data_IF_448988278551
#
_entry.id   IF_448988278551
#
_cell.length_a   1.000
_cell.length_b   1.000
_cell.length_c   1.000
_cell.angle_alpha   90.00
_cell.angle_beta   90.00
_cell.angle_gamma   90.00
#
_symmetry.space_group_name_H-M   'P 1'
#
loop_
_entity.id
_entity.type
_entity.pdbx_description
1 polymer ?
#
# COMPACT_ATOMS: atom_id res chain seq x y z
N UNK A 1 5.19 -3.81 -13.17
CA UNK A 1 5.45 -4.78 -12.82
C UNK A 1 5.73 -5.52 -14.28
N UNK A 2 6.92 -6.46 -13.69
CA UNK A 2 7.11 -7.51 -15.28
C UNK A 2 5.98 -8.51 -15.24
N UNK A 3 5.72 -8.49 -16.88
CA UNK A 3 4.39 -9.71 -16.71
C UNK A 3 4.79 -10.84 -16.54
N UNK A 4 6.08 -11.37 -16.24
CA UNK A 4 6.03 -13.07 -15.26
C UNK A 4 5.37 -12.94 -14.41
N UNK A 5 5.90 -11.53 -13.34
CA UNK A 5 5.69 -11.61 -12.04
C UNK A 5 4.13 -11.07 -11.88
N UNK A 6 2.75 -10.48 -13.01
CA UNK A 6 2.01 -10.39 -13.19
C UNK A 6 1.29 -12.00 -13.26
N UNK A 7 1.85 -12.73 -14.31
CA UNK A 7 1.27 -13.97 -14.57
C UNK A 7 1.35 -14.81 -13.22
N UNK A 8 2.73 -14.83 -12.82
CA UNK A 8 2.67 -15.27 -11.39
C UNK A 8 1.58 -15.04 -10.64
N UNK A 9 1.13 -13.87 -9.90
CA UNK A 9 0.82 -13.83 -8.64
C UNK A 9 -0.86 -13.68 -9.68
N UNK A 10 -1.04 -13.38 -11.03
CA UNK A 10 -2.67 -14.33 -11.17
C UNK A 10 -2.82 -15.57 -11.43
N UNK A 11 -2.21 -16.36 -11.00
CA UNK A 11 -1.66 -17.99 -11.26
C UNK A 11 -2.42 -18.04 -9.23
N UNK A 12 -1.36 -17.66 -8.40
CA UNK A 12 -1.66 -17.74 -7.13
C UNK A 12 -3.22 -16.92 -6.63
N UNK A 13 -3.98 -16.23 -7.21
CA UNK A 13 -4.83 -15.63 -7.11
C UNK A 13 -5.83 -16.74 -8.04
N UNK A 14 -5.93 -17.26 -9.00
CA UNK A 14 -6.87 -18.35 -9.70
C UNK A 14 -6.86 -19.78 -8.79
N UNK A 15 -5.76 -20.09 -7.65
CA UNK A 15 -5.36 -21.22 -7.32
C UNK A 15 -6.66 -20.86 -6.11
N UNK A 16 -6.56 -19.23 -5.44
CA UNK A 16 -7.59 -19.05 -4.00
C UNK A 16 -8.68 -19.36 -4.69
N UNK A 17 -9.21 -18.96 -5.86
CA UNK A 17 -10.51 -19.20 -6.23
C UNK A 17 -11.52 -19.98 -6.07
N UNK A 18 -10.09 -20.93 -6.88
CA UNK A 18 -10.42 -22.23 -7.37
C UNK A 18 -10.73 -23.36 -5.66
N UNK A 19 -10.02 -22.61 -5.02
CA UNK A 19 -10.51 -23.62 -3.88
C UNK A 19 -11.73 -23.34 -2.83
N UNK A 20 -12.08 -22.17 -3.60
CA UNK A 20 -13.65 -21.60 -3.08
C UNK A 20 -14.74 -22.60 -3.37
N UNK A 21 -14.41 -23.36 -4.04
CA UNK A 21 -15.48 -24.33 -5.03
C UNK A 21 -15.53 -25.87 -3.68
N UNK A 22 -14.29 -26.32 -3.12
CA UNK A 22 -14.49 -27.29 -1.75
C UNK A 22 -14.79 -26.98 -0.55
N UNK A 23 -14.30 -25.28 -0.02
CA UNK A 23 -15.02 -25.55 1.32
C UNK A 23 -15.36 -24.34 1.91
N UNK A 24 -16.36 -24.15 2.95
CA UNK A 24 -16.75 -22.65 3.84
C UNK A 24 -16.12 -21.50 3.93
N UNK A 25 -16.55 -20.30 3.41
CA UNK A 25 -15.74 -19.26 3.26
C UNK A 25 -14.44 -19.05 4.26
N UNK A 26 -13.44 -18.72 3.81
CA UNK A 26 -12.15 -18.83 4.66
C UNK A 26 -11.92 -17.49 4.37
N UNK A 27 -11.39 -16.57 5.57
CA UNK A 27 -10.62 -15.24 5.71
C UNK A 27 -9.77 -14.95 4.82
N UNK A 28 -8.82 -16.30 3.93
CA UNK A 28 -7.79 -16.11 3.23
C UNK A 28 -8.58 -15.69 1.83
N UNK A 29 -9.92 -16.44 1.62
CA UNK A 29 -10.49 -15.91 0.28
C UNK A 29 -10.72 -15.09 0.05
N UNK A 30 -11.89 -14.09 1.63
CA UNK A 30 -12.10 -12.75 1.31
C UNK A 30 -10.75 -11.88 1.18
N UNK A 31 -9.62 -12.19 2.02
CA UNK A 31 -8.70 -11.18 1.82
C UNK A 31 -8.01 -11.39 0.30
N UNK A 32 -8.20 -12.52 -0.32
CA UNK A 32 -7.33 -12.59 -1.98
C UNK A 32 -8.56 -12.04 -2.72
N UNK A 33 -9.90 -12.05 -2.73
CA UNK A 33 -10.45 -11.08 -3.50
C UNK A 33 -10.72 -9.64 -2.96
N UNK A 34 -9.78 -9.14 -2.53
CA UNK A 34 -9.23 -7.35 -1.97
C UNK A 34 -7.63 -7.45 -2.71
N UNK A 35 -7.54 -8.47 -3.53
CA UNK A 35 -6.33 -8.29 -4.30
C UNK A 35 -6.01 -8.23 -5.85
N UNK A 36 -6.02 -6.78 -6.24
CA UNK A 36 -6.01 -6.22 -7.85
C UNK A 36 -4.82 -6.29 -8.48
N UNK A 37 -4.46 -6.81 -9.05
CA UNK A 37 -3.24 -7.14 -10.34
C UNK A 37 -3.40 -5.75 -11.31
N UNK A 38 -2.60 -4.61 -11.26
CA UNK A 38 -2.57 -3.38 -11.71
C UNK A 38 -1.14 -3.50 -12.72
N UNK A 39 -1.51 -2.96 -14.24
CA UNK A 39 -0.42 -2.70 -15.00
C UNK A 39 0.91 -1.63 -14.22
N UNK A 40 0.87 -0.97 -14.15
CA UNK A 40 1.14 0.32 -13.10
C UNK A 40 0.71 0.94 -12.59
N UNK A 41 1.68 2.17 -11.95
CA UNK A 41 0.75 2.85 -10.59
C UNK A 41 0.05 3.97 -11.46
N UNK A 42 -0.06 4.37 -12.56
CA UNK A 42 -1.27 5.27 -13.22
C UNK A 42 -1.99 4.55 -13.27
N UNK A 43 -2.73 3.19 -14.02
CA UNK A 43 -3.45 2.44 -14.06
C UNK A 43 -3.96 2.23 -13.05
N UNK A 44 -3.41 1.63 -11.98
CA UNK A 44 -4.15 1.71 -10.11
C UNK A 44 -4.88 3.10 -10.26
N UNK A 45 -4.35 4.41 -10.37
CA UNK A 45 -4.71 5.55 -10.12
C UNK A 45 -5.95 5.80 -10.88
N UNK A 46 -6.43 5.63 -12.12
CA UNK A 46 -6.77 5.84 -13.24
C UNK A 46 -8.09 4.94 -12.69
N UNK A 47 -8.19 3.68 -11.95
CA UNK A 47 -8.91 2.86 -11.09
C UNK A 47 -9.82 3.84 -10.19
N UNK A 48 -9.13 4.42 -9.44
CA UNK A 48 -9.36 4.91 -7.73
C UNK A 48 -10.03 5.63 -8.41
N UNK A 49 -9.82 6.67 -9.41
CA UNK A 49 -10.17 7.81 -9.63
C UNK A 49 -11.48 7.69 -10.44
N UNK A 50 -11.85 6.75 -11.08
CA UNK A 50 -13.23 6.08 -12.10
C UNK A 50 -14.30 5.61 -10.95
N UNK A 51 -13.64 5.27 -9.41
CA UNK A 51 -14.45 4.26 -8.86
C UNK A 51 -14.79 5.24 -7.95
N UNK A 52 -14.57 6.06 -7.51
CA UNK A 52 -14.40 7.43 -5.85
C UNK A 52 -14.65 8.63 -6.58
N UNK A 53 -14.75 9.11 -8.29
CA UNK A 53 -15.15 9.83 -8.99
C UNK A 53 -13.84 11.04 -8.37
N UNK A 54 -12.96 10.97 -7.95
CA UNK A 54 -12.29 11.68 -7.12
C UNK A 54 -10.78 11.27 -7.07
N UNK A 55 -9.67 11.74 -7.55
CA UNK A 55 -7.73 11.36 -7.49
C UNK A 55 -8.10 11.03 -6.40
N UNK A 56 -6.80 10.11 -5.77
CA UNK A 56 -6.49 9.45 -4.86
C UNK A 56 -5.40 10.52 -4.20
N UNK A 57 -4.99 10.56 -2.44
CA UNK A 57 -4.12 11.50 -2.14
C UNK A 57 -3.09 10.41 -2.78
N UNK A 58 -1.80 10.49 -2.86
CA UNK A 58 -0.40 9.70 -2.71
C UNK A 58 0.17 9.71 -1.87
N UNK A 59 0.53 8.83 -0.95
CA UNK A 59 1.36 8.64 0.04
C UNK A 59 2.23 7.68 -0.16
N UNK A 60 3.76 8.52 -0.71
CA UNK A 60 5.13 7.42 -0.31
C UNK A 60 5.42 7.32 0.64
N UNK A 61 6.34 5.97 0.56
CA UNK A 61 6.94 5.26 2.12
C UNK A 61 8.34 5.20 1.96
N UNK A 62 9.23 5.33 2.98
CA UNK A 62 10.61 5.42 2.00
C UNK A 62 11.12 5.10 3.45
N UNK A 63 12.55 3.93 3.79
CA UNK A 63 13.44 3.89 4.82
C UNK A 63 14.63 5.07 5.23
N UNK A 64 14.56 5.39 4.28
CA UNK A 64 15.55 7.23 4.72
C UNK A 64 14.49 8.28 5.06
N UNK A 65 15.53 8.93 5.80
CA UNK A 65 14.43 10.23 6.39
C UNK A 65 15.20 11.16 5.04
N UNK A 66 14.21 11.48 4.48
CA UNK A 66 14.12 12.90 3.51
C UNK A 66 13.30 14.04 4.21
N UNK A 67 13.66 15.03 3.44
CA UNK A 67 13.06 16.37 3.57
C UNK A 67 11.98 16.19 3.28
N UNK A 68 11.00 17.19 4.24
CA UNK A 68 9.36 17.10 3.87
C UNK A 68 8.52 16.06 3.96
N UNK A 69 8.89 15.24 4.90
CA UNK A 69 8.27 14.16 5.64
C UNK A 69 7.32 14.39 6.57
N UNK A 70 6.20 13.58 6.28
CA UNK A 70 4.79 13.90 7.38
C UNK A 70 4.83 13.21 8.61
N UNK A 71 4.56 13.19 9.66
CA UNK A 71 3.91 12.39 11.00
C UNK A 71 2.80 11.18 10.05
N UNK A 72 2.62 10.22 10.91
CA UNK A 72 1.85 9.51 11.21
C UNK A 72 -0.01 10.18 11.39
N UNK A 73 0.09 10.77 12.85
CA UNK A 73 -0.88 12.19 13.15
C UNK A 73 -1.51 12.69 12.09
N UNK A 74 -0.59 13.12 11.13
CA UNK A 74 -0.95 14.31 10.17
C UNK A 74 -1.90 13.29 9.11
N UNK A 75 -0.87 12.29 8.95
CA UNK A 75 -2.49 11.54 7.59
C UNK A 75 -3.63 11.06 8.80
N UNK A 76 -3.20 10.66 9.70
CA UNK A 76 -4.62 9.74 10.23
C UNK A 76 -5.38 10.75 10.09
N UNK A 77 -5.38 12.14 10.57
CA UNK A 77 -6.40 13.42 10.58
C UNK A 77 -6.61 13.77 9.75
N UNK A 78 -5.85 14.24 8.47
CA UNK A 78 -6.36 13.95 7.09
C UNK A 78 -7.30 13.10 6.71
N UNK A 79 -7.37 12.12 7.14
CA UNK A 79 -7.90 10.42 6.33
C UNK A 79 -9.83 10.39 7.17
N UNK A 80 -9.38 11.17 8.56
CA UNK A 80 -10.47 11.37 8.95
C UNK A 80 -11.65 12.51 9.32
N UNK A 81 -10.74 13.61 8.50
CA UNK A 81 -11.79 15.08 7.62
C UNK A 81 -11.81 15.00 6.41
N UNK A 82 -11.15 13.90 5.21
CA UNK A 82 -10.85 14.12 4.15
C UNK A 82 -11.92 13.31 3.64
N UNK A 83 -13.20 13.21 3.18
CA UNK A 83 -14.10 11.94 2.72
C UNK A 83 -13.31 11.92 1.31
N UNK A 84 -12.26 11.27 1.05
CA UNK A 84 -11.20 11.34 -0.12
C UNK A 84 -10.65 9.73 -0.71
N UNK A 85 -10.58 9.29 -1.31
CA UNK A 85 -9.60 7.85 -1.40
C UNK A 85 -7.90 8.09 -1.20
N UNK A 86 -7.28 7.19 -0.27
CA UNK A 86 -5.87 7.55 -0.16
C UNK A 86 -5.20 6.17 -1.01
N UNK A 87 -4.01 6.79 -1.46
CA UNK A 87 -3.23 5.56 -1.93
C UNK A 87 -1.79 5.54 -1.47
N UNK A 88 -1.97 4.53 -0.38
CA UNK A 88 -0.10 4.39 0.06
C UNK A 88 0.27 3.67 -0.78
N UNK A 89 2.01 3.91 -1.45
CA UNK A 89 2.66 3.24 -1.90
C UNK A 89 3.83 3.22 -1.72
N UNK A 90 4.21 1.55 -1.49
CA UNK A 90 5.08 1.00 -0.97
C UNK A 90 6.29 0.20 -1.91
N UNK A 91 7.74 0.40 -1.81
CA UNK A 91 8.59 0.29 -3.13
C UNK A 91 9.25 -1.47 -2.20
N UNK A 92 9.57 -1.94 -3.17
CA UNK A 92 10.47 -3.09 -2.92
C UNK A 92 11.68 -3.04 -2.52
N UNK A 93 12.55 -3.87 -2.36
CA UNK A 93 14.19 -3.93 -1.86
C UNK A 93 14.73 -2.84 -2.04
N UNK A 94 15.07 -1.87 -3.27
CA UNK A 94 15.38 -1.01 -3.61
C UNK A 94 14.20 0.65 -3.30
N UNK A 95 13.29 0.66 -2.40
CA UNK A 95 12.56 1.30 -2.59
C UNK A 95 11.41 1.87 -3.98
N UNK A 96 11.37 2.83 -3.64
CA UNK A 96 10.34 4.32 -4.72
C UNK A 96 11.49 4.75 -5.89
N UNK A 97 11.13 4.51 -7.27
CA UNK A 97 11.69 5.35 -7.47
C UNK A 97 12.04 6.70 -7.54
N UNK A 98 12.42 7.53 -7.71
CA UNK A 98 12.64 9.04 -7.65
C UNK A 98 11.29 9.79 -8.60
N UNK A 99 11.20 9.34 -9.33
CA UNK A 99 10.13 9.91 -10.20
C UNK A 99 8.78 9.65 -9.31
N UNK A 100 8.98 8.58 -8.78
CA UNK A 100 7.20 8.40 -7.55
C UNK A 100 7.39 8.92 -6.64
N UNK A 101 8.58 9.59 -6.04
CA UNK A 101 8.16 9.74 -4.58
C UNK A 101 7.76 11.86 -5.48
N UNK A 102 8.66 12.10 -5.78
CA UNK A 102 7.92 13.87 -6.60
C UNK A 102 6.63 13.41 -6.96
N UNK A 103 6.35 12.31 -7.29
CA UNK A 103 4.94 12.28 -7.64
C UNK A 103 3.61 12.21 -6.89
N UNK A 104 4.27 11.79 -5.72
CA UNK A 104 3.54 12.02 -4.43
C UNK A 104 3.01 13.00 -3.38
N UNK A 105 1.75 13.22 -2.81
CA UNK A 105 1.42 14.29 -2.29
C UNK A 105 2.06 14.70 -1.21
N UNK A 106 2.87 13.36 -0.40
CA UNK A 106 2.96 13.31 1.10
C UNK A 106 3.84 11.81 0.76
N UNK A 107 5.11 12.09 2.12
CA UNK A 107 5.62 11.09 1.90
C UNK A 107 6.31 11.13 3.93
N UNK A 108 5.33 9.82 4.06
CA UNK A 108 5.33 9.48 5.41
C UNK A 108 7.09 9.27 6.34
N UNK A 109 7.33 9.86 7.25
CA UNK A 109 8.57 9.34 7.62
C UNK A 109 8.46 8.06 8.35
N UNK A 110 9.57 7.40 7.82
CA UNK A 110 10.15 6.19 7.88
C UNK A 110 9.44 5.55 9.43
N UNK A 111 9.73 4.00 9.70
CA UNK A 111 9.22 3.43 10.92
C UNK A 111 10.13 3.49 11.28
N UNK A 112 10.74 4.32 12.84
CA UNK A 112 11.19 4.34 13.53
C UNK A 112 12.19 3.27 14.01
N UNK A 113 13.18 2.91 13.82
CA UNK A 113 14.17 1.43 14.33
C UNK A 113 14.79 2.09 16.02
N UNK A 114 15.03 0.68 16.76
CA UNK A 114 16.09 1.10 18.06
C UNK A 114 17.58 1.90 17.88
N UNK A 115 18.09 1.34 16.74
CA UNK A 115 19.60 1.69 15.87
C UNK A 115 18.99 2.05 14.66
N UNK A 116 20.30 2.45 14.11
CA UNK A 116 20.75 2.67 13.12
C UNK A 116 20.28 2.12 11.80
N UNK A 117 20.02 0.86 11.89
CA UNK A 117 19.29 -0.28 10.58
C UNK A 117 17.64 -0.21 10.36
N UNK A 118 17.11 0.38 9.39
CA UNK A 118 15.44 0.43 9.22
C UNK A 118 15.09 0.13 8.16
N UNK A 119 15.87 -1.10 7.58
CA UNK A 119 15.08 -2.15 6.39
C UNK A 119 14.17 -2.61 6.93
N UNK A 120 12.71 -2.43 7.10
CA UNK A 120 12.15 -4.05 6.92
C UNK A 120 11.36 -4.69 5.57
N UNK A 121 10.85 -5.49 5.98
CA UNK A 121 10.22 -6.05 4.76
C UNK A 121 9.16 -5.38 4.54
N UNK A 122 8.54 -5.02 2.75
CA UNK A 122 7.79 -4.74 2.76
C UNK A 122 6.10 -4.98 3.38
N UNK A 123 6.30 -6.54 3.89
CA UNK A 123 4.95 -6.83 4.72
C UNK A 123 4.94 -6.27 5.84
N UNK A 124 6.20 -6.20 6.60
CA UNK A 124 6.42 -5.73 8.22
C UNK A 124 6.01 -3.98 8.18
N UNK A 125 6.49 -3.40 6.80
CA UNK A 125 6.53 -1.88 6.96
C UNK A 125 4.54 -1.96 6.39
N UNK A 126 4.30 -2.45 5.84
CA UNK A 126 2.61 -2.21 5.19
C UNK A 126 2.02 -2.46 6.66
N UNK A 127 2.36 -3.91 7.17
CA UNK A 127 1.61 -4.05 8.66
C UNK A 127 1.74 -2.78 9.54
N UNK A 128 2.66 -2.54 10.11
CA UNK A 128 3.15 -1.66 11.06
C UNK A 128 2.84 -0.12 10.48
N UNK A 129 2.51 0.02 8.95
CA UNK A 129 2.50 1.75 8.93
C UNK A 129 0.36 1.44 8.55
N UNK A 130 0.31 0.66 8.91
CA UNK A 130 -1.89 0.25 8.55
C UNK A 130 -1.84 0.50 10.27
N UNK A 131 -0.91 -0.16 11.03
CA UNK A 131 -1.23 -0.15 12.57
C UNK A 131 -1.33 0.96 12.50
N UNK A 132 -0.37 2.01 12.78
CA UNK A 132 -0.72 3.48 13.05
C UNK A 132 -1.10 4.40 12.20
N UNK A 133 -1.87 4.33 11.22
CA UNK A 133 -2.58 4.93 10.60
C UNK A 133 -4.36 4.48 11.44
N UNK A 134 -4.56 3.15 11.62
CA UNK A 134 -6.01 2.53 11.34
C UNK A 134 -6.47 2.36 13.31
N UNK A 135 -4.74 1.95 13.46
CA UNK A 135 -4.68 0.78 14.39
C UNK A 135 -5.74 1.31 15.80
N UNK A 136 -6.10 0.95 17.21
CA UNK A 136 -6.77 1.18 17.81
C UNK A 136 -5.87 1.57 19.14
N UNK A 137 -5.50 2.81 19.54
CA UNK A 137 -5.08 2.73 20.48
C UNK A 137 -5.72 2.06 21.98
N UNK A 138 -5.13 1.16 21.98
CA UNK A 138 -5.81 0.22 23.24
C UNK A 138 -5.00 1.00 24.89
#
# INVERSE_FOLDING_TARGET
PILEQRKLAEKVLSFWDNEKKRKNENSKHVAMNNVIIKKSLKEAISNIKKEYKQKPILIGTDANQMKNMVDYSFIKHKIQEEKRPYLIVFGTGWGLSQEIIESCDYILKPVGGYDKYNHLSVRSAVAIILDKLFGCNF
#
